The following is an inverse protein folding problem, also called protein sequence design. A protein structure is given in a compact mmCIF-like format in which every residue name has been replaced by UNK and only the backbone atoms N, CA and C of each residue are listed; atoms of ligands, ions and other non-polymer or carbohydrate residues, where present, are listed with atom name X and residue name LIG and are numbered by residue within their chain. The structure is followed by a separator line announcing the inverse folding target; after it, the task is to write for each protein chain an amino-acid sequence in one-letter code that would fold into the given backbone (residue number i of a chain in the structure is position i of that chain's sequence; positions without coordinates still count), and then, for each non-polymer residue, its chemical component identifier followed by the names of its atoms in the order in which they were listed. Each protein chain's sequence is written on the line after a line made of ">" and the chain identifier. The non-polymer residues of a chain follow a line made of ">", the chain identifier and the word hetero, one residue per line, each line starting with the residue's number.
data_IF_317201304331
#
_entry.id   IF_317201304331
#
_cell.length_a   1.000
_cell.length_b   1.000
_cell.length_c   1.000
_cell.angle_alpha   90.00
_cell.angle_beta   90.00
_cell.angle_gamma   90.00
#
_symmetry.space_group_name_H-M   'P 1'
#
loop_
_entity.id
_entity.type
_entity.pdbx_description
1 polymer ?
#
# COMPACT_ATOMS: atom_id res chain seq x y z
N UNK A 1 24.20 23.99 -18.38
CA UNK A 1 25.56 23.25 -18.88
C UNK A 1 25.46 21.41 -17.98
N UNK A 2 24.98 20.76 -18.91
CA UNK A 2 24.56 18.92 -18.48
C UNK A 2 26.26 18.51 -18.17
N UNK A 3 26.84 17.93 -17.08
CA UNK A 3 28.06 17.26 -16.74
C UNK A 3 27.12 16.03 -16.60
N UNK A 4 27.79 14.79 -17.62
CA UNK A 4 27.61 13.45 -16.94
C UNK A 4 28.99 12.93 -16.86
N UNK A 5 29.00 11.98 -15.70
CA UNK A 5 29.76 11.22 -15.23
C UNK A 5 29.57 9.56 -15.78
N UNK A 6 30.33 8.96 -16.13
CA UNK A 6 29.87 7.08 -17.06
C UNK A 6 31.32 6.51 -15.96
N UNK A 7 30.84 5.01 -16.03
CA UNK A 7 31.92 4.25 -15.84
C UNK A 7 32.95 3.72 -17.08
N UNK A 8 32.28 4.06 -18.40
CA UNK A 8 32.90 3.74 -19.18
C UNK A 8 32.78 4.66 -20.11
N UNK A 9 33.79 4.89 -21.04
CA UNK A 9 33.55 5.81 -22.88
C UNK A 9 34.00 4.68 -23.98
N UNK A 10 32.94 4.41 -24.73
CA UNK A 10 32.94 3.85 -25.67
C UNK A 10 33.29 4.66 -27.09
N UNK A 11 33.58 4.14 -28.18
CA UNK A 11 33.85 5.03 -29.55
C UNK A 11 32.83 5.12 -30.70
N UNK A 12 32.44 5.75 -30.99
CA UNK A 12 31.09 6.26 -31.88
C UNK A 12 31.02 5.19 -32.27
N UNK A 13 29.96 4.69 -32.75
CA UNK A 13 29.15 3.90 -33.87
C UNK A 13 29.37 2.59 -32.28
N UNK A 14 29.69 2.04 -31.75
CA UNK A 14 29.13 1.10 -30.55
C UNK A 14 28.41 0.80 -29.53
N UNK A 15 27.29 2.07 -29.51
CA UNK A 15 25.89 2.06 -29.20
C UNK A 15 24.98 2.16 -29.98
N UNK A 16 24.24 0.88 -30.54
CA UNK A 16 23.24 1.59 -31.42
C UNK A 16 22.03 2.28 -31.39
N UNK A 17 21.84 3.32 -32.58
CA UNK A 17 21.22 4.30 -32.51
C UNK A 17 20.13 4.47 -31.45
N UNK A 18 19.36 3.10 -31.49
CA UNK A 18 18.23 3.01 -30.80
C UNK A 18 18.28 2.20 -29.45
N UNK A 19 19.42 2.33 -29.49
CA UNK A 19 20.07 1.80 -27.40
C UNK A 19 20.45 3.05 -26.75
N UNK A 20 20.26 4.52 -27.51
CA UNK A 20 21.06 5.19 -27.46
C UNK A 20 20.48 5.95 -25.97
N UNK A 21 19.75 6.17 -24.84
CA UNK A 21 18.93 6.58 -24.13
C UNK A 21 19.19 8.32 -23.92
N UNK A 22 20.10 8.80 -23.90
CA UNK A 22 20.63 10.26 -23.77
C UNK A 22 21.00 10.43 -25.23
N UNK A 23 20.31 11.89 -26.10
CA UNK A 23 20.81 12.19 -27.16
C UNK A 23 22.23 13.00 -26.54
N UNK A 24 23.26 12.57 -27.25
CA UNK A 24 24.30 13.66 -26.95
C UNK A 24 24.45 15.26 -27.04
N UNK A 25 23.48 15.62 -27.80
CA UNK A 25 22.78 16.47 -27.67
C UNK A 25 22.33 17.65 -26.64
N UNK A 26 22.05 16.81 -25.53
CA UNK A 26 21.67 16.85 -23.69
C UNK A 26 23.08 17.07 -22.71
N UNK A 27 24.06 16.47 -23.37
CA UNK A 27 25.41 16.01 -22.43
C UNK A 27 26.48 17.56 -23.04
N UNK A 28 26.72 18.19 -22.30
CA UNK A 28 27.56 19.40 -22.58
C UNK A 28 29.14 18.63 -22.45
N UNK A 29 28.91 18.15 -21.40
CA UNK A 29 30.44 17.85 -20.70
C UNK A 29 30.23 15.93 -19.69
N UNK A 30 31.49 15.52 -20.49
CA UNK A 30 31.31 13.57 -20.51
C UNK A 30 32.80 13.68 -19.35
N UNK A 31 32.65 13.09 -18.57
CA UNK A 31 33.73 12.49 -17.37
C UNK A 31 33.63 11.42 -17.11
N UNK A 32 34.73 10.60 -17.82
CA UNK A 32 35.03 9.38 -16.84
C UNK A 32 35.15 8.74 -15.33
N UNK A 33 34.45 8.66 -14.98
CA UNK A 33 34.64 8.29 -13.17
C UNK A 33 36.42 7.36 -12.82
N UNK A 34 37.10 7.83 -11.56
CA UNK A 34 38.38 7.08 -11.98
C UNK A 34 37.96 5.99 -11.05
N UNK A 35 37.04 5.91 -9.95
CA UNK A 35 36.72 4.21 -9.25
C UNK A 35 35.14 4.79 -8.75
N UNK A 36 34.15 4.05 -8.71
CA UNK A 36 33.01 3.64 -8.17
C UNK A 36 32.68 2.76 -7.11
N UNK A 37 32.22 3.77 -5.88
CA UNK A 37 31.83 2.87 -4.93
C UNK A 37 30.47 2.86 -5.05
N UNK A 38 29.67 1.75 -4.82
CA UNK A 38 28.60 1.82 -5.23
C UNK A 38 27.82 0.81 -3.97
N UNK A 39 27.42 1.38 -2.80
CA UNK A 39 27.20 1.53 -1.61
C UNK A 39 25.19 0.74 -2.10
N UNK A 40 25.42 -0.22 -1.14
CA UNK A 40 24.07 -0.45 -0.75
C UNK A 40 23.08 -0.23 0.16
N UNK A 41 22.64 0.62 -0.04
CA UNK A 41 21.55 1.33 1.48
C UNK A 41 20.68 0.04 1.80
N UNK A 42 19.75 -1.19 1.59
CA UNK A 42 19.45 -2.14 2.21
C UNK A 42 19.55 -3.60 1.29
N UNK A 43 20.86 -4.11 1.73
CA UNK A 43 21.35 -5.57 1.29
C UNK A 43 19.96 -6.43 1.40
N UNK A 44 19.18 -7.08 1.14
CA UNK A 44 18.59 -7.47 1.29
C UNK A 44 18.36 -9.14 0.52
N UNK A 45 18.24 -10.09 1.12
CA UNK A 45 18.54 -11.69 0.07
C UNK A 45 17.14 -12.35 0.06
N UNK A 46 17.24 -13.19 -0.70
CA UNK A 46 16.29 -14.77 -0.36
C UNK A 46 16.91 -15.28 0.62
N UNK A 47 15.69 -15.38 1.48
CA UNK A 47 15.99 -17.03 2.58
C UNK A 47 15.50 -18.10 1.37
N UNK A 48 16.76 -18.86 2.37
CA UNK A 48 16.77 -20.18 1.70
C UNK A 48 15.46 -21.12 1.29
N UNK A 49 14.52 -20.97 2.39
CA UNK A 49 13.66 -21.64 2.54
C UNK A 49 12.62 -21.42 3.07
N UNK A 50 11.58 -21.72 2.05
CA UNK A 50 9.76 -20.87 2.40
C UNK A 50 9.81 -20.20 1.54
N UNK A 51 8.34 -19.50 1.04
CA UNK A 51 7.91 -18.48 0.21
C UNK A 51 8.54 -17.25 -0.01
N UNK A 52 8.86 -16.57 -0.96
CA UNK A 52 9.51 -15.08 -1.03
C UNK A 52 9.45 -14.15 -0.09
N UNK A 53 8.80 -14.54 1.28
CA UNK A 53 8.53 -13.95 2.23
C UNK A 53 8.86 -14.47 3.17
N UNK A 54 9.76 -14.06 4.25
CA UNK A 54 10.13 -14.42 5.71
C UNK A 54 8.87 -15.32 6.14
N UNK A 55 9.08 -16.30 7.54
CA UNK A 55 8.60 -16.58 7.92
C UNK A 55 7.29 -15.84 8.68
N UNK A 56 6.04 -15.77 7.94
CA UNK A 56 5.05 -14.95 8.76
C UNK A 56 4.34 -16.13 9.80
N UNK A 57 4.93 -15.68 11.24
CA UNK A 57 3.42 -16.78 11.83
C UNK A 57 2.24 -15.87 12.08
N UNK A 58 1.37 -16.84 12.58
CA UNK A 58 -0.14 -17.12 12.40
C UNK A 58 -0.40 -15.45 12.98
N UNK A 59 -0.14 -14.49 12.56
CA UNK A 59 -0.19 -13.21 12.94
C UNK A 59 -1.36 -12.60 12.17
N UNK A 60 -2.04 -11.02 12.75
CA UNK A 60 -2.94 -10.43 12.35
C UNK A 60 -2.54 -9.82 10.70
N UNK A 61 -1.04 -9.57 10.81
CA UNK A 61 -0.42 -9.15 9.54
C UNK A 61 -0.42 -10.17 8.39
N UNK A 62 0.15 -11.24 8.67
CA UNK A 62 -0.56 -12.71 7.86
C UNK A 62 -1.70 -12.58 7.22
N UNK A 63 -2.73 -12.56 7.94
CA UNK A 63 -3.70 -12.64 7.64
C UNK A 63 -4.10 -11.68 6.85
N UNK A 64 -3.92 -10.17 6.78
CA UNK A 64 -3.83 -8.84 5.91
C UNK A 64 -3.12 -9.22 4.81
N UNK A 65 -1.69 -9.85 4.53
CA UNK A 65 -1.11 -10.11 3.33
C UNK A 65 -1.83 -11.04 2.67
N UNK A 66 -2.60 -12.30 3.29
CA UNK A 66 -2.97 -13.78 2.90
C UNK A 66 -4.35 -12.89 2.00
N UNK A 67 -4.90 -12.27 2.71
CA UNK A 67 -6.46 -11.64 2.20
C UNK A 67 -5.71 -10.69 0.66
N UNK A 68 -4.71 -10.05 1.00
CA UNK A 68 -4.30 -8.33 -0.23
C UNK A 68 -3.94 -9.69 -1.79
N UNK A 69 -3.87 -10.74 -1.64
CA UNK A 69 -3.09 -11.71 -2.73
C UNK A 69 -4.21 -12.02 -2.65
N UNK A 70 -5.44 -11.77 -2.62
CA UNK A 70 -6.66 -12.55 -3.35
C UNK A 70 -7.52 -11.19 -4.45
N UNK A 71 -6.47 -9.97 -4.07
CA UNK A 71 -6.63 -8.90 -5.09
C UNK A 71 -6.19 -8.97 -6.29
N UNK A 72 -5.25 -10.19 -6.35
CA UNK A 72 -4.47 -10.20 -7.79
C UNK A 72 -5.07 -10.83 -8.76
N UNK A 73 -5.23 -10.11 -9.63
CA UNK A 73 -5.38 -11.41 -11.77
C UNK A 73 -4.47 -11.44 -11.99
N UNK A 74 -4.86 -12.60 -13.05
CA UNK A 74 -3.92 -12.78 -13.91
C UNK A 74 -3.82 -11.73 -14.55
N UNK A 75 -2.72 -11.13 -15.51
CA UNK A 75 -2.21 -10.14 -16.04
C UNK A 75 -2.26 -8.88 -15.80
N UNK A 76 -2.27 -8.68 -14.15
CA UNK A 76 -2.60 -7.05 -13.84
C UNK A 76 -0.69 -6.56 -13.35
N UNK A 77 -1.35 -5.34 -13.75
CA UNK A 77 0.11 -4.35 -13.62
C UNK A 77 -0.16 -3.82 -12.34
N UNK A 78 0.74 -3.99 -11.53
CA UNK A 78 0.34 -4.07 -9.67
C UNK A 78 1.73 -2.76 -9.38
N UNK A 79 1.13 -1.72 -8.62
CA UNK A 79 2.47 -0.90 -7.73
C UNK A 79 2.32 -1.29 -6.09
N UNK A 80 3.19 -2.02 -5.86
CA UNK A 80 3.27 -2.17 -4.43
C UNK A 80 3.86 -1.51 -3.55
N UNK A 81 3.58 -0.98 -2.29
CA UNK A 81 4.19 -0.14 -1.59
C UNK A 81 4.88 -1.17 -0.31
N UNK A 82 6.16 -0.33 0.13
CA UNK A 82 7.20 -0.89 1.24
C UNK A 82 6.08 -1.90 1.92
N UNK A 83 6.61 -2.99 2.82
CA UNK A 83 5.80 -3.47 3.90
C UNK A 83 4.38 -4.87 3.43
N UNK A 84 4.35 -4.98 4.01
CA UNK A 84 2.91 -6.01 4.01
C UNK A 84 2.33 -6.08 2.36
N UNK A 85 2.22 -4.81 1.66
CA UNK A 85 2.12 -4.77 0.25
C UNK A 85 2.63 -5.98 -0.57
N UNK A 86 4.53 -5.76 -0.55
CA UNK A 86 5.28 -6.17 -1.10
C UNK A 86 5.25 -7.44 -0.39
N UNK A 87 5.31 -8.36 0.82
CA UNK A 87 5.12 -9.27 1.46
C UNK A 87 3.93 -10.39 0.34
N UNK A 88 2.93 -9.84 -0.10
CA UNK A 88 1.97 -10.52 -0.75
C UNK A 88 1.81 -10.78 -1.86
N UNK A 89 2.95 -10.20 -2.45
CA UNK A 89 3.81 -10.80 -3.83
C UNK A 89 4.02 -12.19 -3.97
N UNK A 90 4.40 -12.58 -2.68
CA UNK A 90 4.62 -14.12 -2.46
C UNK A 90 4.08 -15.01 -2.26
N UNK A 91 2.24 -14.29 -2.43
CA UNK A 91 1.19 -15.36 -1.73
C UNK A 91 0.69 -15.21 -3.03
N UNK A 92 0.79 -14.68 -4.11
CA UNK A 92 0.37 -15.18 -5.59
C UNK A 92 -0.26 -16.44 -5.41
N UNK A 93 -1.64 -16.60 -6.17
CA UNK A 93 -1.83 -17.67 -6.08
C UNK A 93 -1.08 -18.05 -7.37
N UNK A 94 -1.42 -19.96 -7.70
CA UNK A 94 -0.42 -20.45 -8.81
C UNK A 94 -1.84 -20.17 -9.65
N UNK A 95 -0.98 -20.31 -10.78
CA UNK A 95 -1.64 -19.75 -12.12
C UNK A 95 -2.21 -18.34 -12.42
N UNK A 96 -1.24 -17.50 -11.31
CA UNK A 96 -1.79 -15.98 -11.58
C UNK A 96 -0.57 -15.76 -12.11
N UNK A 97 -0.23 -14.25 -12.79
CA UNK A 97 1.08 -13.95 -13.25
C UNK A 97 0.65 -12.06 -12.95
N UNK A 98 1.14 -11.62 -12.43
CA UNK A 98 1.46 -10.47 -12.35
C UNK A 98 2.61 -9.47 -12.77
N UNK A 99 2.42 -8.36 -13.31
CA UNK A 99 3.60 -7.72 -13.68
C UNK A 99 3.79 -6.23 -12.30
N UNK A 100 4.96 -6.71 -11.69
CA UNK A 100 4.89 -5.73 -10.61
C UNK A 100 6.20 -4.35 -11.15
N UNK A 101 5.56 -3.51 -11.14
CA UNK A 101 5.83 -2.18 -11.65
C UNK A 101 6.68 -1.99 -10.06
N UNK A 102 7.71 -0.43 -10.48
CA UNK A 102 8.72 -0.13 -9.13
C UNK A 102 8.53 1.29 -9.40
N UNK A 103 8.31 2.38 -8.85
CA UNK A 103 8.19 3.84 -9.21
C UNK A 103 9.53 4.35 -9.69
N UNK A 104 10.83 4.06 -9.02
CA UNK A 104 12.26 3.96 -9.46
C UNK A 104 12.40 3.94 -11.01
N UNK A 105 11.67 3.16 -11.75
CA UNK A 105 11.72 3.35 -13.31
C UNK A 105 12.07 1.76 -13.59
N UNK A 106 11.38 0.61 -13.54
CA UNK A 106 11.33 -0.72 -13.99
C UNK A 106 10.08 -1.37 -13.66
N UNK A 107 9.48 -2.62 -14.31
CA UNK A 107 8.75 -3.11 -14.70
C UNK A 107 8.93 -4.56 -14.72
N UNK A 108 8.28 -5.46 -14.04
CA UNK A 108 8.46 -6.84 -13.94
C UNK A 108 9.74 -7.63 -12.96
N UNK A 109 9.70 -6.31 -11.89
CA UNK A 109 9.93 -6.76 -10.15
C UNK A 109 10.16 -8.59 -10.20
N UNK A 110 11.08 -8.89 -9.63
CA UNK A 110 11.17 -10.46 -9.48
C UNK A 110 11.37 -10.47 -7.89
N UNK A 111 11.95 -11.51 -7.52
CA UNK A 111 12.00 -11.83 -6.03
C UNK A 111 13.39 -10.98 -5.39
N UNK A 112 13.49 -11.13 -4.05
CA UNK A 112 15.14 -10.74 -3.80
C UNK A 112 15.73 -12.02 -3.84
N UNK A 113 17.36 -11.12 -4.56
CA UNK A 113 18.36 -11.60 -5.36
C UNK A 113 19.23 -13.05 -4.10
N UNK A 114 19.86 -13.70 -4.97
CA UNK A 114 20.63 -14.90 -4.21
C UNK A 114 22.10 -13.57 -3.81
N UNK A 115 22.78 -14.06 -2.72
CA UNK A 115 23.81 -13.31 -2.56
C UNK A 115 25.12 -13.12 -3.94
N UNK A 116 24.73 -14.08 -5.08
CA UNK A 116 25.19 -13.82 -6.26
C UNK A 116 24.77 -13.31 -7.18
N UNK A 117 23.48 -12.76 -7.10
CA UNK A 117 22.76 -11.97 -7.74
C UNK A 117 22.85 -10.52 -7.31
N UNK A 118 23.20 -10.05 -6.43
CA UNK A 118 23.23 -8.53 -5.65
C UNK A 118 23.82 -8.14 -7.23
N UNK A 119 22.98 -6.70 -7.18
CA UNK A 119 23.50 -6.02 -7.87
C UNK A 119 22.47 -4.44 -7.18
N UNK A 120 23.82 -3.58 -7.13
CA UNK A 120 24.05 -2.15 -6.52
C UNK A 120 22.51 -1.78 -7.27
N UNK A 121 22.48 -1.47 -8.91
CA UNK A 121 21.98 -0.98 -10.02
C UNK A 121 20.68 -1.27 -9.52
N UNK A 122 20.53 -2.53 -8.75
CA UNK A 122 19.04 -3.08 -9.23
C UNK A 122 18.50 -3.36 -7.92
N UNK A 123 17.53 -1.76 -7.66
CA UNK A 123 16.96 -1.65 -6.27
C UNK A 123 15.35 -1.59 -6.44
N UNK A 124 14.26 -1.84 -5.65
CA UNK A 124 13.01 -1.53 -5.64
C UNK A 124 12.81 0.01 -4.73
N UNK A 125 11.56 0.40 -5.12
CA UNK A 125 11.51 1.76 -4.11
C UNK A 125 11.52 2.06 -3.08
N UNK A 126 12.01 0.69 -2.31
CA UNK A 126 12.04 0.55 -0.85
C UNK A 126 13.59 0.66 -0.57
N UNK A 127 13.95 0.81 -1.52
CA UNK A 127 15.67 1.03 -1.64
C UNK A 127 16.66 -0.80 -1.32
N UNK A 128 15.47 -1.72 -1.33
CA UNK A 128 16.25 -2.73 -1.15
C UNK A 128 16.83 -3.33 -2.63
N UNK A 129 17.86 -4.54 -2.33
CA UNK A 129 18.46 -5.44 -3.84
C UNK A 129 17.50 -6.34 -4.27
N UNK A 130 17.28 -6.17 -5.25
CA UNK A 130 15.70 -6.92 -5.95
C UNK A 130 16.51 -7.77 -7.26
N UNK A 131 15.46 -8.35 -7.93
CA UNK A 131 16.09 -9.01 -9.49
C UNK A 131 14.61 -8.77 -10.54
N UNK A 132 15.08 -8.47 -11.26
CA UNK A 132 14.39 -8.63 -12.74
C UNK A 132 14.01 -9.92 -13.84
N UNK A 133 12.32 -10.23 -13.73
CA UNK A 133 11.65 -11.32 -14.12
C UNK A 133 11.96 -11.48 -15.60
N UNK A 134 12.36 -12.48 -16.80
CA UNK A 134 12.46 -12.39 -17.85
C UNK A 134 11.32 -11.62 -18.65
N UNK A 135 11.51 -10.68 -19.53
CA UNK A 135 10.63 -9.70 -19.84
C UNK A 135 10.49 -8.25 -19.45
N UNK A 136 11.33 -8.23 -18.23
CA UNK A 136 11.07 -6.71 -17.50
C UNK A 136 11.88 -5.43 -18.36
N UNK A 137 11.23 -4.39 -17.91
CA UNK A 137 11.90 -3.01 -18.46
C UNK A 137 11.98 -2.02 -17.88
N UNK A 138 13.15 -1.40 -18.17
CA UNK A 138 13.80 0.04 -17.44
C UNK A 138 13.11 0.88 -17.97
N UNK A 139 13.06 2.24 -17.66
CA UNK A 139 12.64 3.65 -18.28
C UNK A 139 12.95 4.51 -17.11
N UNK A 140 13.35 5.34 -17.31
CA UNK A 140 13.00 6.84 -16.80
C UNK A 140 12.06 7.30 -15.70
N UNK A 141 12.46 7.78 -14.33
CA UNK A 141 11.19 8.56 -13.33
C UNK A 141 10.64 9.48 -14.22
N UNK A 142 10.10 9.79 -15.45
CA UNK A 142 9.45 10.44 -15.74
C UNK A 142 8.78 10.07 -16.51
N UNK A 143 8.87 8.99 -17.16
CA UNK A 143 8.06 7.42 -18.30
C UNK A 143 7.30 6.65 -16.79
N UNK A 144 8.14 6.84 -15.85
CA UNK A 144 7.64 5.84 -14.77
C UNK A 144 6.43 6.58 -13.83
N UNK A 145 6.24 7.71 -14.00
CA UNK A 145 5.39 8.49 -13.15
C UNK A 145 4.53 8.73 -14.58
N UNK A 146 4.83 8.74 -15.52
CA UNK A 146 3.48 8.73 -16.91
C UNK A 146 2.99 7.77 -17.03
N UNK A 147 3.17 6.32 -16.65
CA UNK A 147 3.14 5.54 -16.65
C UNK A 147 1.62 5.43 -15.23
N UNK A 148 2.14 5.25 -14.60
CA UNK A 148 1.16 5.50 -13.29
C UNK A 148 0.34 7.07 -13.32
N UNK A 149 0.37 7.88 -13.35
CA UNK A 149 -0.53 8.91 -12.94
C UNK A 149 -1.71 8.87 -14.84
N UNK A 150 -1.29 8.33 -15.97
CA UNK A 150 -2.02 7.97 -16.98
C UNK A 150 -3.14 6.95 -16.66
N UNK A 151 -3.08 6.34 -15.54
CA UNK A 151 -3.78 5.49 -15.42
C UNK A 151 -3.47 3.61 -15.98
N UNK A 152 -2.24 3.93 -15.99
CA UNK A 152 -1.91 2.23 -16.29
C UNK A 152 -1.62 1.28 -15.65
N UNK A 153 -1.46 1.57 -14.66
CA UNK A 153 -1.70 0.47 -13.32
C UNK A 153 -2.91 0.27 -13.20
N UNK A 154 -3.38 -1.46 -12.84
CA UNK A 154 -4.97 -1.53 -12.94
C UNK A 154 -4.99 -1.87 -10.73
N UNK A 155 -3.73 -2.13 -10.37
CA UNK A 155 -3.74 -1.66 -8.96
C UNK A 155 -2.65 -1.37 -8.36
N UNK A 156 -2.64 -0.30 -7.42
CA UNK A 156 -1.99 0.36 -6.06
C UNK A 156 -2.09 0.01 -5.04
N UNK A 157 -1.18 -0.53 -4.26
CA UNK A 157 -1.51 -1.08 -2.55
C UNK A 157 -0.68 -0.54 -1.77
N UNK A 158 -0.74 0.25 -0.88
CA UNK A 158 -0.04 0.95 0.12
C UNK A 158 -0.75 0.60 1.50
N UNK A 159 0.71 1.00 2.05
CA UNK A 159 0.27 1.06 3.88
C UNK A 159 -0.44 2.69 3.95
N UNK A 160 -1.06 2.24 5.12
CA UNK A 160 -1.43 3.97 5.63
C UNK A 160 -1.56 3.81 7.04
N UNK A 161 -1.59 5.46 7.38
CA UNK A 161 -1.63 5.02 9.05
C UNK A 161 -3.11 6.04 9.15
N UNK A 162 -3.99 6.89 8.74
CA UNK A 162 -5.10 6.65 9.04
C UNK A 162 -5.79 6.67 7.22
N UNK A 163 -7.44 6.15 7.21
CA UNK A 163 -8.31 6.66 6.18
C UNK A 163 -9.64 7.14 6.62
N UNK A 164 -9.64 7.93 6.09
CA UNK A 164 -11.31 8.29 6.41
C UNK A 164 -12.63 8.11 5.62
N UNK A 165 -14.08 8.12 6.01
CA UNK A 165 -15.00 7.50 5.35
C UNK A 165 -15.37 7.63 4.12
N UNK A 166 -14.79 8.81 3.53
CA UNK A 166 -14.70 8.79 2.67
C UNK A 166 -13.62 8.56 1.54
N UNK A 167 -12.72 7.30 2.24
CA UNK A 167 -11.58 7.46 1.38
C UNK A 167 -10.86 8.25 1.26
N UNK A 168 -10.44 9.27 2.07
CA UNK A 168 -9.22 10.00 2.23
C UNK A 168 -7.86 9.52 3.14
N UNK A 169 -6.72 9.65 2.63
CA UNK A 169 -5.33 9.17 2.80
C UNK A 169 -4.62 9.88 3.53
N UNK A 170 -4.20 9.46 4.44
CA UNK A 170 -3.06 9.93 5.49
C UNK A 170 -2.10 8.67 5.87
N UNK A 171 -0.68 8.79 4.82
CA UNK A 171 0.41 7.99 5.01
C UNK A 171 2.45 8.51 5.03
N UNK A 172 2.30 9.46 5.20
CA UNK A 172 3.67 10.44 4.65
C UNK A 172 4.20 11.12 5.85
N UNK A 173 3.34 12.09 6.77
CA UNK A 173 4.26 13.05 7.70
C UNK A 173 2.91 12.69 8.85
N UNK A 174 3.63 12.93 9.85
CA UNK A 174 3.12 13.14 11.45
C UNK A 174 3.90 14.14 11.74
N UNK A 175 3.22 15.61 11.63
CA UNK A 175 3.89 16.78 12.28
C UNK A 175 4.59 16.76 13.77
N UNK A 176 5.60 17.24 13.91
CA UNK A 176 6.64 16.95 15.00
C UNK A 176 7.29 15.69 15.15
N UNK A 177 6.44 14.42 14.69
CA UNK A 177 7.46 13.10 14.88
C UNK A 177 8.21 12.62 14.23
N UNK A 178 7.34 12.26 12.70
CA UNK A 178 7.89 11.66 11.48
C UNK A 178 7.68 12.66 10.35
N UNK A 179 8.83 13.09 9.03
CA UNK A 179 8.40 14.09 7.99
C UNK A 179 9.74 13.04 6.83
N UNK A 180 9.17 12.12 6.26
CA UNK A 180 9.64 11.06 5.19
C UNK A 180 9.92 11.61 3.67
N UNK A 181 8.75 12.69 3.44
CA UNK A 181 8.35 12.83 2.56
C UNK A 181 7.33 12.21 1.66
N UNK A 182 6.88 12.68 1.09
CA UNK A 182 5.64 11.60 0.53
C UNK A 182 5.98 10.56 -0.55
N UNK A 183 7.02 10.82 -1.36
CA UNK A 183 7.68 9.93 -2.19
C UNK A 183 6.74 9.91 -3.77
N UNK A 184 6.18 8.87 -4.07
CA UNK A 184 5.71 8.48 -5.34
C UNK A 184 3.62 8.45 -4.80
N UNK A 185 3.49 8.59 -3.35
CA UNK A 185 2.44 7.90 -3.08
C UNK A 185 1.01 9.03 -3.54
N UNK A 186 1.40 10.20 -3.23
CA UNK A 186 0.15 11.21 -4.21
C UNK A 186 -0.12 10.48 -5.46
N UNK A 187 0.92 10.58 -6.55
CA UNK A 187 1.33 10.01 -7.89
C UNK A 187 0.18 8.71 -7.90
N UNK A 188 0.13 7.77 -7.38
CA UNK A 188 -0.14 6.33 -7.17
C UNK A 188 -1.80 6.74 -6.85
N UNK A 189 -2.40 7.28 -5.70
CA UNK A 189 -3.55 7.08 -5.40
C UNK A 189 -4.22 8.46 -6.25
N UNK A 190 -3.25 9.28 -6.76
CA UNK A 190 -4.31 10.24 -8.05
C UNK A 190 -4.77 9.86 -9.08
N UNK A 191 -4.00 8.91 -9.79
CA UNK A 191 -3.90 8.20 -10.64
C UNK A 191 -5.39 7.92 -10.90
N UNK A 192 -5.99 8.19 -12.61
CA UNK A 192 -7.44 7.88 -12.73
C UNK A 192 -7.11 6.27 -13.24
N UNK A 193 -8.67 6.09 -13.09
CA UNK A 193 -8.87 4.38 -13.39
C UNK A 193 -7.93 3.40 -12.41
N UNK A 194 -7.16 3.45 -12.05
CA UNK A 194 -6.31 2.64 -10.92
C UNK A 194 -7.43 2.38 -9.62
N UNK A 195 -7.45 1.04 -9.12
CA UNK A 195 -7.76 0.69 -8.24
C UNK A 195 -6.50 0.92 -6.94
N UNK A 196 -7.06 1.36 -5.95
CA UNK A 196 -6.47 1.57 -4.97
C UNK A 196 -6.80 0.68 -3.54
N UNK A 197 -5.95 -0.16 -2.71
CA UNK A 197 -6.20 -1.32 -2.04
C UNK A 197 -5.03 -0.17 -0.96
N UNK A 198 -5.94 -0.34 0.53
CA UNK A 198 -4.73 -0.02 1.47
C UNK A 198 -4.45 -1.25 2.55
N UNK A 199 -3.76 -1.69 3.22
CA UNK A 199 -3.26 -2.19 3.92
C UNK A 199 -3.10 -1.78 5.08
N UNK A 200 -3.73 -1.68 6.44
CA UNK A 200 -3.22 -1.47 7.77
C UNK A 200 -3.29 -2.37 8.88
N UNK A 201 -2.67 -2.42 9.78
CA UNK A 201 -3.43 -2.40 11.43
C UNK A 201 -4.59 -1.70 11.59
N UNK A 202 -5.69 -2.44 11.85
CA UNK A 202 -7.39 -1.53 12.17
C UNK A 202 -7.24 -0.85 13.00
N UNK A 203 -6.64 -1.00 14.17
CA UNK A 203 -6.03 0.17 15.87
C UNK A 203 -4.65 0.24 15.63
N UNK A 204 -4.60 1.38 16.07
CA UNK A 204 -3.16 1.59 16.87
C UNK A 204 -2.77 0.78 17.83
N UNK A 205 -1.82 0.99 18.07
CA UNK A 205 -1.11 0.09 19.15
C UNK A 205 -1.65 1.29 20.57
N UNK A 206 -1.64 0.59 21.40
CA UNK A 206 -2.12 1.19 22.72
C UNK A 206 -0.56 1.64 23.50
N UNK A 207 -0.56 3.51 23.45
CA UNK A 207 0.34 4.05 23.96
C UNK A 207 1.64 2.73 25.48
N UNK A 208 2.23 2.98 25.82
CA UNK A 208 3.16 2.37 26.64
C UNK A 208 2.56 2.26 28.04
N UNK A 209 1.75 3.23 28.40
CA UNK A 209 1.37 3.36 30.07
C UNK A 209 -0.05 2.92 30.51
N UNK A 210 -0.78 2.22 28.91
CA UNK A 210 -2.13 1.65 29.37
C UNK A 210 -1.96 0.29 29.21
N UNK A 211 -1.17 -0.56 29.95
CA UNK A 211 -0.58 -1.98 29.70
C UNK A 211 -2.53 -2.57 30.30
N UNK A 212 -3.00 -2.17 31.50
CA UNK A 212 -4.81 -2.64 31.89
C UNK A 212 -5.63 -2.86 30.79
N UNK A 213 -5.82 -2.11 29.40
CA UNK A 213 -6.68 -2.61 28.71
C UNK A 213 -6.16 -3.94 27.43
N UNK A 214 -4.78 -4.62 27.64
CA UNK A 214 -4.44 -5.09 27.09
C UNK A 214 -5.29 -6.40 26.10
N UNK A 215 -6.46 -6.59 26.84
CA UNK A 215 -7.39 -7.78 26.04
C UNK A 215 -8.10 -7.51 24.86
N UNK A 216 -8.06 -6.00 24.34
CA UNK A 216 -8.90 -6.19 23.23
C UNK A 216 -8.89 -5.10 21.75
N UNK A 217 -6.89 -4.54 22.08
CA UNK A 217 -6.70 -4.66 20.75
C UNK A 217 -6.04 -5.01 20.20
N UNK A 218 -5.52 -6.26 20.62
CA UNK A 218 -4.65 -6.90 19.47
C UNK A 218 -5.63 -8.14 18.65
N UNK A 219 -6.67 -7.81 18.84
CA UNK A 219 -7.50 -9.46 17.77
C UNK A 219 -8.47 -8.49 16.63
N UNK A 220 -8.59 -7.24 16.67
CA UNK A 220 -9.35 -6.69 16.02
C UNK A 220 -9.31 -6.52 14.69
N UNK A 221 -8.03 -7.46 13.40
CA UNK A 221 -7.66 -7.18 12.75
C UNK A 221 -8.08 -8.00 11.60
N UNK A 222 -9.74 -7.97 11.27
CA UNK A 222 -10.35 -8.69 10.12
C UNK A 222 -11.40 -8.21 9.23
N UNK A 223 -11.70 -7.32 8.50
CA UNK A 223 -12.65 -6.53 8.13
C UNK A 223 -12.42 -5.72 6.69
N UNK A 224 -12.58 -6.27 5.22
CA UNK A 224 -12.54 -5.72 3.93
C UNK A 224 -14.09 -4.32 4.38
N UNK A 225 -13.79 -3.45 3.96
CA UNK A 225 -14.25 -2.34 3.19
C UNK A 225 -14.43 -2.16 2.11
N UNK A 226 -15.04 -1.29 1.80
CA UNK A 226 -15.57 -0.71 0.33
C UNK A 226 -15.58 0.88 0.69
N UNK A 227 -15.18 1.61 0.10
CA UNK A 227 -15.06 2.88 -0.17
C UNK A 227 -16.02 3.74 -1.10
N UNK A 228 -17.68 3.31 -0.80
CA UNK A 228 -18.57 3.86 -1.57
C UNK A 228 -18.37 5.45 -1.93
N UNK A 229 -19.06 5.97 -3.07
CA UNK A 229 -18.96 7.43 -3.10
C UNK A 229 -19.85 8.23 -2.70
N UNK A 230 -20.93 7.24 -2.54
CA UNK A 230 -22.46 7.53 -1.73
C UNK A 230 -22.61 7.76 -0.06
N UNK A 231 -22.24 6.56 0.19
CA UNK A 231 -22.32 5.73 1.40
C UNK A 231 -21.08 5.72 2.27
N UNK A 232 -19.61 6.35 1.75
CA UNK A 232 -18.75 5.63 2.05
C UNK A 232 -18.32 4.55 2.33
N UNK A 233 -17.73 3.95 3.79
CA UNK A 233 -17.52 3.03 4.14
C UNK A 233 -18.82 1.71 3.95
N UNK A 234 -18.09 0.88 3.42
CA UNK A 234 -19.38 -0.82 3.64
C UNK A 234 -18.49 -1.29 3.41
N UNK A 235 -18.86 -2.24 4.56
CA UNK A 235 -18.31 -3.61 5.34
C UNK A 235 -18.60 -4.69 4.80
N UNK A 236 -17.97 -5.43 3.91
CA UNK A 236 -17.72 -6.44 2.70
C UNK A 236 -17.33 -7.44 3.39
N UNK A 237 -16.13 -8.03 4.10
CA UNK A 237 -16.09 -9.09 4.58
C UNK A 237 -15.64 -8.83 6.12
N UNK A 238 -16.10 -9.75 6.63
CA UNK A 238 -15.34 -9.68 8.11
C UNK A 238 -14.61 -11.10 8.32
N UNK A 239 -13.69 -11.24 9.57
CA UNK A 239 -12.69 -12.56 9.50
C UNK A 239 -13.34 -13.58 11.04
N UNK A 240 -13.31 -14.67 10.61
CA UNK A 240 -13.94 -15.39 11.83
C UNK A 240 -13.66 -15.11 13.05
N UNK A 241 -14.46 -14.81 14.16
CA UNK A 241 -14.10 -14.50 15.45
C UNK A 241 -14.51 -13.03 15.92
N UNK A 242 -14.72 -11.92 14.57
CA UNK A 242 -14.90 -10.93 15.01
C UNK A 242 -16.49 -10.41 14.57
N UNK A 243 -17.34 -9.52 15.71
CA UNK A 243 -18.41 -9.72 15.00
C UNK A 243 -18.59 -8.15 14.95
N UNK A 244 -19.62 -7.78 14.18
CA UNK A 244 -20.26 -6.19 13.69
C UNK A 244 -19.94 -5.44 14.86
N UNK A 245 -20.05 -6.00 16.37
CA UNK A 245 -20.22 -4.72 17.24
C UNK A 245 -19.02 -4.65 17.73
N UNK A 246 -17.79 -5.96 17.42
CA UNK A 246 -16.18 -5.53 17.51
C UNK A 246 -15.63 -4.21 16.51
N UNK A 247 -16.24 -3.90 15.80
CA UNK A 247 -16.01 -3.16 14.31
C UNK A 247 -16.52 -1.69 14.56
N UNK A 248 -17.74 -2.15 15.09
CA UNK A 248 -18.40 -0.52 15.77
C UNK A 248 -17.39 -0.12 16.60
N UNK A 249 -17.22 -0.38 17.80
CA UNK A 249 -16.20 0.10 18.67
C UNK A 249 -15.18 0.49 18.87
N UNK A 250 -14.55 -0.30 17.77
CA UNK A 250 -12.81 0.26 17.38
C UNK A 250 -12.90 1.04 15.53
N UNK A 251 -14.19 1.20 15.04
CA UNK A 251 -13.88 2.16 13.84
C UNK A 251 -14.92 3.51 14.37
N UNK A 252 -13.94 4.41 14.43
CA UNK A 252 -14.47 5.76 14.70
C UNK A 252 -15.60 5.95 13.75
N UNK A 253 -15.04 6.14 12.21
CA UNK A 253 -15.87 6.07 10.87
C UNK A 253 -17.44 5.26 10.72
N UNK A 254 -18.76 6.12 10.63
CA UNK A 254 -19.52 5.19 10.08
C UNK A 254 -19.28 4.82 9.16
N UNK A 255 -19.99 3.11 9.10
CA UNK A 255 -19.60 2.28 8.05
C UNK A 255 -21.58 1.68 7.83
N UNK A 256 -21.80 1.25 6.44
CA UNK A 256 -22.94 0.46 6.11
C UNK A 256 -22.46 -0.97 6.43
N UNK A 257 -23.10 -2.03 6.37
CA UNK A 257 -23.44 -3.43 6.14
C UNK A 257 -23.79 -3.35 4.65
N UNK A 258 -22.58 -4.19 3.61
CA UNK A 258 -23.04 -4.75 2.36
C UNK A 258 -25.18 -5.72 2.73
N UNK A 259 -25.90 -5.08 1.74
CA UNK A 259 -26.74 -6.13 1.95
C UNK A 259 -26.69 -7.23 1.38
N UNK A 260 -26.39 -8.20 1.82
CA UNK A 260 -26.68 -9.68 1.11
C UNK A 260 -27.63 -10.20 0.93
N UNK A 261 -28.28 -10.05 -0.20
CA UNK A 261 -29.58 -10.92 -0.73
C UNK A 261 -29.87 -12.64 0.20
N UNK A 262 -30.01 -13.13 1.24
CA UNK A 262 -29.96 -14.17 1.29
C UNK A 262 -29.12 -14.22 2.44
N UNK A 263 -30.18 -12.94 3.54
CA UNK A 263 -30.02 -13.13 5.19
C UNK A 263 -29.36 -14.41 5.89
N UNK A 264 -27.52 -14.51 6.13
CA UNK A 264 -26.97 -14.73 7.25
C UNK A 264 -25.57 -13.73 6.70
N UNK A 265 -25.31 -13.05 7.98
CA UNK A 265 -24.14 -12.86 8.50
C UNK A 265 -23.87 -13.48 9.76
N UNK A 266 -23.00 -14.57 9.31
CA UNK A 266 -22.46 -15.64 10.49
C UNK A 266 -23.46 -15.85 12.08
N UNK A 267 -24.43 -16.13 12.00
CA UNK A 267 -25.82 -16.66 12.64
C UNK A 267 -26.63 -15.34 13.51
N UNK A 268 -25.94 -13.88 12.79
CA UNK A 268 -26.97 -12.87 12.97
C UNK A 268 -27.62 -12.32 11.68
N UNK A 269 -29.39 -12.79 12.65
CA UNK A 269 -30.14 -11.77 12.07
C UNK A 269 -30.36 -10.52 12.31
N UNK A 270 -29.93 -9.49 11.06
CA UNK A 270 -29.78 -8.42 10.84
C UNK A 270 -30.94 -7.80 10.26
N UNK A 271 -32.08 -7.21 11.38
CA UNK A 271 -33.22 -6.47 11.12
C UNK A 271 -32.86 -5.52 9.90
N UNK A 272 -34.08 -6.50 8.77
CA UNK A 272 -34.00 -5.31 7.29
C UNK A 272 -34.94 -4.52 7.71
N UNK A 273 -33.77 -2.79 7.65
CA UNK A 273 -34.64 -1.48 7.29
C UNK A 273 -33.55 -0.27 8.47
N UNK A 274 -32.37 -1.04 8.99
CA UNK A 274 -32.03 0.22 10.12
C UNK A 274 -30.65 0.80 9.20
N UNK A 275 -30.97 2.21 8.87
CA UNK A 275 -29.69 2.60 8.79
C UNK A 275 -29.64 3.01 10.69
N UNK A 276 -28.12 2.45 10.79
CA UNK A 276 -27.50 2.36 12.13
C UNK A 276 -27.77 4.26 12.98
N UNK A 277 -28.55 4.65 13.27
CA UNK A 277 -28.04 6.22 13.91
C UNK A 277 -28.36 5.88 15.25
N UNK A 278 -26.88 5.46 15.81
CA UNK A 278 -26.78 5.28 17.10
C UNK A 278 -26.17 6.48 17.74
N UNK A 279 -27.00 7.83 17.90
CA UNK A 279 -27.20 8.77 19.46
C UNK A 279 -27.78 7.62 19.67
N UNK A 280 -27.53 7.11 21.42
CA UNK A 280 -28.27 7.60 22.53
C UNK A 280 -27.61 6.24 23.49
N UNK A 281 -26.69 7.15 24.72
CA UNK A 281 -26.40 6.17 26.07
C UNK A 281 -27.61 5.76 26.16
N UNK A 282 -27.18 4.15 26.67
CA UNK A 282 -27.76 3.23 28.00
C UNK A 282 -27.68 1.98 27.69
N UNK A 283 -27.15 1.07 28.63
CA UNK A 283 -26.26 0.54 28.65
C UNK A 283 -26.87 -0.94 28.35
N UNK A 284 -26.15 -2.75 28.09
CA UNK A 284 -26.07 -3.38 27.10
C UNK A 284 -26.36 -4.25 28.42
N UNK A 285 -27.06 -4.82 28.78
CA UNK A 285 -27.15 -6.21 29.37
C UNK A 285 -28.66 -7.13 28.53
N UNK A 286 -28.33 -8.18 28.64
CA UNK A 286 -29.40 -9.49 27.74
C UNK A 286 -29.74 -9.21 26.29
N UNK A 287 -28.54 -10.38 25.66
CA UNK A 287 -29.12 -11.40 24.82
C UNK A 287 -28.34 -12.66 24.39
N UNK A 288 -28.68 -13.27 25.04
CA UNK A 288 -28.10 -15.10 24.47
C UNK A 288 -26.55 -15.54 24.30
N UNK A 289 -27.04 -16.77 25.34
CA UNK A 289 -25.94 -18.15 24.72
C UNK A 289 -26.50 -18.37 23.84
N UNK A 290 -25.70 -19.47 23.01
CA UNK A 290 -26.12 -20.80 22.39
C UNK A 290 -25.77 -21.13 21.09
N UNK A 291 -25.06 -22.09 21.35
CA UNK A 291 -24.40 -22.99 20.59
C UNK A 291 -23.49 -22.75 19.25
N UNK A 292 -22.57 -23.91 19.33
CA UNK A 292 -21.55 -24.37 18.20
C UNK A 292 -21.99 -24.79 17.10
N UNK A 293 -21.19 -24.96 16.01
CA UNK A 293 -21.46 -25.67 14.94
C UNK A 293 -21.49 -25.82 13.59
N UNK A 294 -21.67 -25.08 12.77
CA UNK A 294 -21.25 -25.78 11.22
C UNK A 294 -20.03 -24.63 10.83
N UNK A 295 -19.49 -25.49 9.71
CA UNK A 295 -18.28 -24.76 9.41
C UNK A 295 -18.51 -23.66 7.93
N UNK A 296 -18.17 -22.61 7.51
CA UNK A 296 -17.66 -22.26 6.10
C UNK A 296 -16.90 -20.82 6.08
N UNK A 297 -15.61 -21.49 6.37
CA UNK A 297 -14.60 -20.54 6.15
C UNK A 297 -14.79 -18.87 5.06
N UNK A 298 -14.54 -17.73 6.07
CA UNK A 298 -14.36 -16.72 5.28
C UNK A 298 -13.27 -15.57 6.06
N UNK A 299 -12.55 -15.09 5.89
CA UNK A 299 -11.67 -14.24 6.23
C UNK A 299 -11.37 -13.14 5.86
N UNK A 300 -11.39 -11.72 6.33
CA UNK A 300 -10.29 -10.52 6.31
C UNK A 300 -10.56 -9.02 6.78
N UNK A 301 -9.47 -8.13 6.28
CA UNK A 301 -9.36 -6.78 6.41
C UNK A 301 -8.82 -6.23 4.87
N UNK A 302 -9.07 -5.58 3.90
CA UNK A 302 -8.42 -4.49 3.02
C UNK A 302 -9.64 -3.49 2.84
N UNK A 303 -9.15 -2.35 2.62
CA UNK A 303 -9.89 -1.44 2.08
C UNK A 303 -9.75 -1.10 0.36
N UNK A 304 -10.52 -1.46 0.10
CA UNK A 304 -11.38 -1.00 -1.39
C UNK A 304 -11.90 0.16 -1.98
N UNK A 305 -11.11 0.50 -2.64
CA UNK A 305 -11.59 2.29 -3.71
C UNK A 305 -11.19 2.06 -5.31
N UNK A 306 -12.51 2.28 -5.91
CA UNK A 306 -12.61 2.46 -7.55
C UNK A 306 -12.23 4.29 -7.81
N UNK A 307 -12.04 4.76 -6.73
CA UNK A 307 -11.65 6.48 -7.08
C UNK A 307 -10.22 6.46 -6.52
N UNK A 308 -9.68 7.81 -7.54
CA UNK A 308 -8.53 8.41 -6.91
C UNK A 308 -8.79 8.87 -5.17
N UNK A 309 -8.00 8.40 -4.60
CA UNK A 309 -8.28 8.87 -2.63
C UNK A 309 -7.78 10.93 -2.80
N UNK A 310 -9.08 11.43 -2.20
CA UNK A 310 -8.67 12.89 -2.05
C UNK A 310 -7.93 12.92 -1.07
N UNK A 311 -6.95 14.21 -0.84
CA UNK A 311 -6.33 14.25 0.13
C UNK A 311 -7.12 15.46 0.98
N UNK A 312 -7.26 15.42 2.28
CA UNK A 312 -8.16 16.09 3.05
C UNK A 312 -7.38 17.12 3.88
N UNK A 313 -7.63 18.41 2.78
CA UNK A 313 -6.84 19.36 3.64
C UNK A 313 -7.30 20.34 4.60
N UNK A 314 -7.79 19.97 5.58
CA UNK A 314 -8.56 20.14 7.05
C UNK A 314 -7.83 19.97 8.08
N UNK A 315 -6.44 21.07 8.20
CA UNK A 315 -6.61 21.60 9.53
C UNK A 315 -5.33 22.87 9.23
N UNK A 316 -5.82 24.09 8.49
CA UNK A 316 -4.88 24.86 7.77
C UNK A 316 -5.05 26.25 8.70
N UNK A 317 -6.18 26.27 9.11
CA UNK A 317 -7.05 27.46 9.67
C UNK A 317 -6.37 28.42 10.40
N UNK A 318 -5.27 28.27 11.13
CA UNK A 318 -4.74 28.95 12.41
C UNK A 318 -3.26 28.71 12.45
N UNK A 319 -2.99 29.36 11.34
CA UNK A 319 -1.23 29.62 11.24
C UNK A 319 -0.90 30.90 10.16
N UNK A 320 -2.42 32.11 9.81
CA UNK A 320 -2.19 32.75 9.07
C UNK A 320 -1.78 34.23 9.95
N UNK A 321 -0.12 34.47 10.90
CA UNK A 321 0.16 35.49 11.29
C UNK A 321 1.87 35.34 10.99
N UNK A 322 2.86 35.61 9.66
CA UNK A 322 3.63 36.01 9.74
C UNK A 322 3.79 37.06 9.42
N UNK A 323 3.59 38.23 9.15
CA UNK A 323 3.85 39.50 8.91
C UNK A 323 5.24 39.61 7.62
N UNK A 324 4.86 39.28 6.38
CA UNK A 324 5.62 40.44 5.59
C UNK A 324 6.50 41.18 5.60
N UNK A 325 8.15 41.84 5.86
CA UNK A 325 8.43 42.79 6.07
C UNK A 325 9.04 43.11 4.02
N UNK A 326 8.13 44.54 3.96
CA UNK A 326 8.15 45.41 2.55
C UNK A 326 9.67 45.63 2.44
N UNK A 327 9.96 45.12 1.79
CA UNK A 327 11.40 45.85 1.25
C UNK A 327 11.42 47.02 0.43
N UNK A 328 11.88 48.17 1.60
CA UNK A 328 11.92 49.67 1.17
C UNK A 328 13.53 50.28 0.54
N UNK A 329 13.64 50.66 -0.43
CA UNK A 329 14.65 51.61 -1.10
C UNK A 329 16.30 51.64 -0.41
#
# INVERSE_FOLDING_TARGET
>A
VTIAEVEEIVETGEIPPEQVHIPGIYVKRLLRGAAYEKPIERRTLRKASGPAGGEVGESSRERIIRRLALEFKDGMYVNLGIGMPMLAASFIPAGVKVHLQSENGFLGLGPYPTAEQVDPDLINAGKETVTALPGAAYFDSASSFAMIRGGHIDLTVLGAMQVSKTGDLANWMIPGKLVKGMGGAMDLVGAPGTKVVVTMEHCAKPAPHRQGLRRHADHREAAVFTVDPEQGLVLTEIAEGISVQDLVECTEAQFQLRSWHGGRVAGVQVPQGQLCRCRLRQPAEQCWKGRRNELHNVHNVSIRSNRSFSIGSRSIDSFNNFSVPQPGH
#
